data_IF_634327787523
#
_entry.id   IF_634327787523
#
_cell.length_a   1.000
_cell.length_b   1.000
_cell.length_c   1.000
_cell.angle_alpha   90.00
_cell.angle_beta   90.00
_cell.angle_gamma   90.00
#
_symmetry.space_group_name_H-M   'P 1'
#
loop_
_entity.id
_entity.type
_entity.pdbx_description
1 polymer ?
#
# COMPACT_ATOMS: atom_id res chain seq x y z
N UNK A 1 -34.51 11.43 -25.30
CA UNK A 1 -33.16 10.57 -24.08
C UNK A 1 -32.37 9.62 -25.05
N UNK A 2 -30.89 9.84 -25.93
CA UNK A 2 -31.03 9.15 -26.95
C UNK A 2 -30.10 7.93 -26.00
N UNK A 3 -30.22 6.76 -26.85
CA UNK A 3 -29.65 5.48 -26.12
C UNK A 3 -27.94 5.56 -26.26
N UNK A 4 -27.36 6.32 -27.24
CA UNK A 4 -26.32 6.87 -27.26
C UNK A 4 -25.83 7.63 -26.59
N UNK A 5 -26.04 8.51 -26.29
CA UNK A 5 -26.29 8.95 -24.91
C UNK A 5 -26.16 8.65 -23.44
N UNK A 6 -26.83 7.75 -23.52
CA UNK A 6 -27.21 6.86 -21.99
C UNK A 6 -26.05 5.77 -22.32
N UNK A 7 -25.83 5.32 -23.34
CA UNK A 7 -24.21 4.70 -23.34
C UNK A 7 -22.92 5.59 -23.12
N UNK A 8 -23.00 6.45 -23.41
CA UNK A 8 -21.64 7.41 -23.32
C UNK A 8 -21.49 7.47 -21.76
N UNK A 9 -23.11 7.88 -21.31
CA UNK A 9 -22.86 8.28 -20.04
C UNK A 9 -22.53 7.62 -18.93
N UNK A 10 -23.14 5.80 -19.10
CA UNK A 10 -22.54 4.40 -18.04
C UNK A 10 -20.94 4.37 -18.75
N UNK A 11 -20.08 4.46 -19.92
CA UNK A 11 -18.80 4.09 -19.96
C UNK A 11 -18.18 5.67 -19.16
N UNK A 12 -18.15 6.56 -19.27
CA UNK A 12 -18.00 7.52 -18.33
C UNK A 12 -17.69 7.43 -17.22
N UNK A 13 -18.49 7.19 -16.26
CA UNK A 13 -19.30 7.00 -15.00
C UNK A 13 -18.13 5.33 -14.68
N UNK A 14 -18.49 4.67 -15.35
CA UNK A 14 -17.49 3.69 -15.39
C UNK A 14 -15.87 3.74 -15.30
N UNK A 15 -15.75 4.24 -16.65
CA UNK A 15 -14.03 4.93 -16.31
C UNK A 15 -13.96 5.78 -15.05
N UNK A 16 -13.75 6.54 -14.75
CA UNK A 16 -14.26 7.52 -14.08
C UNK A 16 -14.14 6.24 -11.90
N UNK A 17 -15.42 5.50 -12.05
CA UNK A 17 -15.29 4.44 -11.30
C UNK A 17 -13.75 3.43 -11.02
N UNK A 18 -13.28 3.23 -12.24
CA UNK A 18 -12.54 2.77 -12.01
C UNK A 18 -11.06 3.27 -11.85
N UNK A 19 -10.87 4.36 -11.95
CA UNK A 19 -9.79 5.52 -12.17
C UNK A 19 -9.99 5.92 -10.27
N UNK A 20 -10.82 6.04 -9.35
CA UNK A 20 -11.26 6.47 -8.47
C UNK A 20 -10.83 4.97 -7.29
N UNK A 21 -11.05 3.57 -8.31
CA UNK A 21 -10.99 2.63 -7.15
C UNK A 21 -9.54 2.10 -7.68
N UNK A 22 -8.32 2.48 -8.31
CA UNK A 22 -6.76 2.02 -8.56
C UNK A 22 -6.16 2.41 -7.62
N UNK A 23 -6.69 2.97 -6.54
CA UNK A 23 -5.47 3.00 -5.08
C UNK A 23 -5.44 2.29 -4.25
N UNK A 24 -6.40 0.94 -4.38
CA UNK A 24 -6.98 0.19 -2.83
C UNK A 24 -5.91 -0.59 -2.75
N UNK A 25 -4.77 -0.41 -3.28
CA UNK A 25 -3.40 -1.56 -2.80
C UNK A 25 -2.59 -0.91 -1.66
N UNK A 26 -3.81 -0.87 -0.72
CA UNK A 26 -2.81 -0.13 0.64
C UNK A 26 -2.36 -1.88 1.57
N UNK A 27 -1.53 -2.24 0.99
CA UNK A 27 -0.86 -3.24 1.75
C UNK A 27 -1.24 -3.64 2.90
N UNK A 28 -2.47 -4.43 3.23
CA UNK A 28 -3.15 -4.52 4.78
C UNK A 28 -2.21 -5.37 5.73
N UNK A 29 -1.33 -4.61 5.79
CA UNK A 29 -0.46 -5.31 6.96
C UNK A 29 -1.30 -5.37 8.60
N UNK A 30 -1.59 -4.53 8.37
CA UNK A 30 -2.68 -4.47 9.80
C UNK A 30 -4.04 -4.72 9.72
N UNK A 31 -4.46 -6.03 9.67
CA UNK A 31 -5.89 -6.64 9.57
C UNK A 31 -5.78 -7.15 10.99
N UNK A 32 -4.94 -7.03 12.71
CA UNK A 32 -5.50 -7.17 13.52
C UNK A 32 -4.78 -6.62 14.36
N UNK A 33 -5.57 -5.94 15.57
CA UNK A 33 -4.21 -4.78 15.89
C UNK A 33 -3.62 -5.39 17.49
N UNK A 34 -2.30 -4.72 17.64
CA UNK A 34 -1.43 -5.10 18.25
C UNK A 34 -0.18 -6.74 18.11
N UNK A 35 -0.81 -6.92 16.59
CA UNK A 35 0.20 -7.54 15.57
C UNK A 35 1.41 -6.69 15.72
N UNK A 36 3.06 -7.09 16.11
CA UNK A 36 3.67 -6.42 15.56
C UNK A 36 4.67 -7.35 14.84
N UNK A 37 5.18 -6.66 13.16
CA UNK A 37 5.96 -7.41 12.54
C UNK A 37 6.86 -6.79 11.79
N UNK A 38 7.95 -6.98 10.77
CA UNK A 38 9.48 -6.55 10.61
C UNK A 38 9.14 -5.95 9.08
N UNK A 39 9.02 -4.54 8.96
CA UNK A 39 8.93 -4.30 7.74
C UNK A 39 10.36 -3.76 7.02
N UNK A 40 11.21 -3.93 6.53
CA UNK A 40 12.78 -3.59 5.69
C UNK A 40 13.27 -4.40 6.80
N UNK A 41 13.88 -3.50 7.79
CA UNK A 41 14.48 -3.43 9.26
C UNK A 41 14.26 -2.89 10.02
N UNK A 42 12.54 -1.64 9.93
CA UNK A 42 11.81 -1.56 10.93
C UNK A 42 10.88 -2.23 11.98
N UNK A 43 10.64 -2.88 13.03
CA UNK A 43 9.73 -2.99 13.54
C UNK A 43 8.49 -1.85 13.84
N UNK A 44 7.19 -2.76 13.57
CA UNK A 44 6.28 -1.89 13.08
C UNK A 44 5.58 -2.66 13.98
N UNK A 45 4.24 -1.92 14.57
CA UNK A 45 3.08 -2.28 15.78
C UNK A 45 1.86 -1.99 15.32
N UNK A 46 0.87 -2.45 14.76
CA UNK A 46 -0.90 -2.20 14.47
C UNK A 46 -1.01 -1.73 15.54
N UNK A 47 -2.18 -0.36 15.10
CA UNK A 47 -2.77 0.29 16.52
C UNK A 47 -4.55 -0.32 15.96
N UNK A 48 -5.51 -0.06 17.27
CA UNK A 48 -6.59 -0.21 16.66
C UNK A 48 -7.50 0.37 15.30
N UNK A 49 -6.71 1.21 15.23
CA UNK A 49 -7.39 1.94 13.78
C UNK A 49 -6.95 1.12 12.48
N UNK A 50 -6.28 0.25 12.33
CA UNK A 50 -5.76 -0.41 11.36
C UNK A 50 -4.77 0.75 10.98
N UNK A 51 -4.00 1.17 11.21
CA UNK A 51 -2.49 1.68 10.76
C UNK A 51 -1.05 1.33 11.53
N UNK A 52 0.00 1.66 11.35
CA UNK A 52 0.59 1.51 12.13
C UNK A 52 1.96 1.64 12.41
N UNK A 53 2.76 2.15 13.36
CA UNK A 53 3.73 2.74 13.76
C UNK A 53 5.14 2.11 13.55
N UNK A 54 6.03 2.14 12.94
CA UNK A 54 6.98 1.49 13.41
C UNK A 54 8.45 2.72 13.43
N UNK A 55 9.79 1.88 13.85
CA UNK A 55 10.52 2.71 14.21
C UNK A 55 11.34 3.12 13.21
N UNK A 56 11.88 4.03 13.33
CA UNK A 56 12.84 4.70 12.13
C UNK A 56 14.44 4.58 11.94
N UNK A 57 14.65 3.39 11.77
CA UNK A 57 16.01 3.12 11.13
C UNK A 57 16.00 3.43 9.70
N UNK A 58 17.53 3.51 9.31
CA UNK A 58 18.02 4.15 8.05
C UNK A 58 17.95 2.43 7.35
N UNK A 59 17.05 1.63 7.00
CA UNK A 59 17.25 0.45 6.17
C UNK A 59 18.66 0.61 4.68
N UNK A 60 19.15 -0.40 5.13
CA UNK A 60 19.85 -0.59 4.13
C UNK A 60 19.45 -0.85 2.75
N UNK A 61 19.30 -0.28 1.64
CA UNK A 61 18.48 -0.66 0.58
C UNK A 61 19.62 -2.29 0.15
N UNK A 62 18.82 -3.62 -0.16
CA UNK A 62 20.26 -4.61 -0.56
C UNK A 62 19.69 -4.49 -1.70
N UNK A 63 20.34 -3.94 -2.89
CA UNK A 63 20.54 -4.39 -3.79
C UNK A 63 20.86 -5.56 -4.26
N UNK A 64 20.49 -6.52 -5.08
CA UNK A 64 20.90 -7.94 -5.43
C UNK A 64 22.56 -7.77 -6.33
N UNK A 65 23.12 -6.63 -6.22
CA UNK A 65 24.55 -6.52 -6.47
C UNK A 65 25.73 -6.70 -4.96
N UNK A 66 25.12 -5.64 -4.40
CA UNK A 66 25.69 -5.62 -2.92
C UNK A 66 26.19 -6.52 -1.80
N UNK A 67 27.30 -7.29 -2.12
CA UNK A 67 27.75 -8.05 -1.17
C UNK A 67 27.96 -7.07 0.05
N UNK A 68 27.25 -7.74 1.23
CA UNK A 68 27.12 -7.02 2.42
C UNK A 68 28.73 -7.06 3.08
N UNK A 69 29.06 -5.69 2.63
CA UNK A 69 30.15 -5.58 3.79
C UNK A 69 29.82 -5.39 5.64
N UNK A 70 29.96 -6.10 6.21
CA UNK A 70 29.26 -6.05 7.59
C UNK A 70 29.74 -5.12 8.29
N UNK A 71 29.34 -4.23 8.59
CA UNK A 71 29.71 -2.85 9.52
C UNK A 71 29.16 -3.27 10.85
N UNK A 72 30.22 -3.67 11.79
CA UNK A 72 30.33 -3.28 13.34
C UNK A 72 29.95 -1.92 13.80
#
# INVERSE_FOLDING_TARGET
MNIMKAVFFIFVSLLLVVATLSQQENERACELPGITFVKDCNTCVCNESGDMACTMKRCKTFRSNDHPSRHE
#
